data_IF_562549675727
#
_entry.id   IF_562549675727
#
_cell.length_a   1.000
_cell.length_b   1.000
_cell.length_c   1.000
_cell.angle_alpha   90.00
_cell.angle_beta   90.00
_cell.angle_gamma   90.00
#
_symmetry.space_group_name_H-M   'P 1'
#
loop_
_entity.id
_entity.type
_entity.pdbx_description
1 polymer ?
#
# COMPACT_ATOMS: atom_id res chain seq x y z
N UNK A 1 32.03 23.04 -65.48
CA UNK A 1 30.28 23.33 -64.08
C UNK A 1 30.19 22.07 -63.69
N UNK A 2 30.27 21.91 -62.31
CA UNK A 2 29.04 21.39 -61.37
C UNK A 2 29.56 21.78 -59.74
N UNK A 3 28.71 22.21 -59.33
CA UNK A 3 28.57 22.49 -57.78
C UNK A 3 27.57 21.52 -57.17
N UNK A 4 28.10 20.35 -56.53
CA UNK A 4 27.70 19.67 -55.75
C UNK A 4 27.29 20.10 -54.51
N UNK A 5 25.59 20.68 -54.11
CA UNK A 5 25.29 21.12 -53.36
C UNK A 5 25.19 20.21 -51.72
N UNK A 6 25.86 20.10 -51.14
CA UNK A 6 25.54 18.99 -50.07
C UNK A 6 24.32 19.36 -48.86
N UNK A 7 23.51 19.09 -48.74
CA UNK A 7 22.66 19.13 -48.32
C UNK A 7 22.72 18.45 -46.78
N UNK A 8 23.18 19.22 -45.82
CA UNK A 8 22.98 18.83 -44.48
C UNK A 8 21.54 18.59 -43.80
N UNK A 9 21.21 17.34 -43.58
CA UNK A 9 19.81 17.12 -43.05
C UNK A 9 20.20 17.05 -41.74
N UNK A 10 19.93 17.74 -40.90
CA UNK A 10 20.15 17.73 -39.36
C UNK A 10 18.56 17.12 -39.03
N UNK A 11 18.65 16.01 -38.54
CA UNK A 11 17.54 15.00 -37.73
C UNK A 11 17.79 15.29 -36.28
N UNK A 12 17.09 16.80 -36.04
CA UNK A 12 16.21 16.98 -34.79
C UNK A 12 15.85 15.61 -34.04
N UNK A 13 16.52 14.77 -33.21
CA UNK A 13 15.74 13.95 -31.93
C UNK A 13 15.22 14.98 -31.31
N UNK A 14 13.78 14.77 -31.28
CA UNK A 14 13.09 15.39 -30.63
C UNK A 14 13.27 14.19 -29.12
N UNK A 15 13.41 14.00 -27.67
CA UNK A 15 13.04 13.30 -26.78
C UNK A 15 11.29 13.23 -26.78
N UNK A 16 10.82 12.16 -26.45
CA UNK A 16 9.83 12.05 -26.64
C UNK A 16 9.70 12.11 -25.23
N UNK A 17 9.21 13.17 -24.50
CA UNK A 17 9.23 13.02 -22.73
C UNK A 17 7.62 12.20 -22.77
N UNK A 18 8.09 10.74 -22.90
CA UNK A 18 6.35 9.98 -22.78
C UNK A 18 6.04 10.34 -21.00
N UNK A 19 5.44 10.92 -20.80
CA UNK A 19 4.24 10.96 -19.61
C UNK A 19 3.87 9.96 -19.21
N UNK A 20 4.06 9.42 -17.48
CA UNK A 20 3.76 8.02 -17.64
C UNK A 20 2.13 8.88 -17.51
N UNK A 21 1.11 7.88 -18.31
CA UNK A 21 -0.32 8.25 -17.94
C UNK A 21 -1.15 8.10 -16.61
N UNK A 22 -1.46 8.92 -16.06
CA UNK A 22 -2.17 9.01 -15.19
C UNK A 22 -3.31 7.47 -14.77
N UNK A 23 -3.16 7.07 -13.50
CA UNK A 23 -4.62 5.65 -13.90
C UNK A 23 -5.83 6.48 -13.66
N UNK A 24 -6.35 5.97 -14.07
CA UNK A 24 -7.94 6.24 -14.17
C UNK A 24 -8.91 4.68 -13.12
N UNK A 25 -9.36 4.98 -11.96
CA UNK A 25 -10.19 4.35 -11.68
C UNK A 25 -12.00 4.30 -11.58
N UNK A 26 -12.24 3.05 -11.99
CA UNK A 26 -14.00 3.20 -12.14
C UNK A 26 -14.48 2.42 -11.24
N UNK A 27 -15.76 2.69 -10.95
CA UNK A 27 -16.25 1.91 -9.89
C UNK A 27 -16.01 1.73 -8.34
N UNK A 28 -16.37 1.23 -7.80
CA UNK A 28 -15.91 0.89 -6.12
C UNK A 28 -14.96 -0.54 -5.66
N UNK A 29 -14.47 -0.29 -4.52
CA UNK A 29 -12.89 -1.65 -4.14
C UNK A 29 -14.19 -3.32 -4.06
N UNK A 30 -15.07 -2.67 -4.49
CA UNK A 30 -15.99 -4.56 -4.36
C UNK A 30 -16.36 -4.30 -5.77
N UNK A 31 -16.63 -3.24 -7.04
CA UNK A 31 -16.95 -3.72 -8.05
C UNK A 31 -16.76 -2.64 -8.79
N UNK A 32 -14.98 -2.94 -9.31
CA UNK A 32 -14.55 -1.69 -10.05
C UNK A 32 -13.52 -2.43 -11.05
N UNK A 33 -12.63 -1.93 -12.12
CA UNK A 33 -11.85 -2.40 -12.76
C UNK A 33 -10.72 -0.10 -13.07
N UNK A 34 -9.68 -0.67 -13.64
CA UNK A 34 -8.06 0.17 -12.97
C UNK A 34 -7.83 0.38 -14.37
N UNK A 35 -7.92 1.09 -15.42
CA UNK A 35 -6.86 1.79 -16.29
C UNK A 35 -5.66 2.55 -16.06
N UNK A 36 -4.64 2.05 -16.75
CA UNK A 36 -3.02 2.41 -16.34
C UNK A 36 -2.59 2.09 -14.97
N UNK A 37 -3.27 0.91 -14.66
CA UNK A 37 -2.17 0.52 -12.82
C UNK A 37 -0.65 0.10 -12.94
N UNK A 38 -0.36 0.77 -11.96
CA UNK A 38 1.32 0.77 -11.73
C UNK A 38 1.31 -0.15 -11.06
N UNK A 39 2.50 -1.06 -10.78
CA UNK A 39 3.10 -1.52 -9.60
C UNK A 39 3.74 -1.13 -8.45
N UNK A 40 3.35 -1.20 -7.14
CA UNK A 40 4.33 -0.43 -5.93
C UNK A 40 5.70 -1.19 -6.77
N UNK A 41 6.55 -0.21 -5.89
CA UNK A 41 8.26 -1.00 -5.96
C UNK A 41 8.05 -1.94 -5.30
N UNK A 42 9.08 -2.98 -5.59
CA UNK A 42 9.52 -4.12 -4.66
C UNK A 42 10.23 -4.03 -3.79
N UNK A 43 11.00 -2.73 -3.43
CA UNK A 43 11.26 -2.66 -2.09
C UNK A 43 11.69 -0.82 -2.29
N UNK A 44 11.55 -0.51 -1.36
CA UNK A 44 12.95 0.75 -0.68
C UNK A 44 13.61 0.50 0.13
N UNK A 45 14.08 1.65 1.20
CA UNK A 45 15.19 1.61 1.75
C UNK A 45 14.47 1.48 3.67
N UNK A 46 13.23 1.23 3.64
CA UNK A 46 12.63 1.10 5.00
C UNK A 46 11.56 -0.19 4.57
N UNK A 47 11.53 -0.17 3.59
CA UNK A 47 10.39 -1.12 3.05
C UNK A 47 10.40 -2.23 2.60
N UNK A 48 9.45 -3.52 2.35
CA UNK A 48 9.90 -4.59 0.66
C UNK A 48 8.38 -5.27 0.98
N UNK A 49 8.20 -5.40 -0.26
CA UNK A 49 7.11 -6.15 -0.84
C UNK A 49 6.72 -7.83 0.27
N UNK A 50 5.72 -7.98 0.16
CA UNK A 50 5.15 -9.42 0.55
C UNK A 50 5.95 -10.63 0.19
N UNK A 51 6.07 -10.68 -1.33
CA UNK A 51 6.38 -11.64 -2.18
C UNK A 51 6.38 -11.55 -3.66
N UNK A 52 8.19 -12.14 -3.73
CA UNK A 52 8.16 -11.74 -5.19
C UNK A 52 7.19 -12.68 -6.06
N UNK A 53 6.86 -14.00 -5.78
CA UNK A 53 6.25 -14.62 -6.44
C UNK A 53 4.88 -13.92 -6.93
N UNK A 54 3.82 -13.49 -6.04
CA UNK A 54 2.98 -12.99 -6.33
C UNK A 54 2.88 -11.01 -6.70
N UNK A 55 4.27 -10.73 -6.89
CA UNK A 55 4.18 -9.61 -7.23
C UNK A 55 4.80 -10.13 -8.65
N UNK A 56 4.77 -11.07 -9.19
CA UNK A 56 5.34 -11.61 -10.82
C UNK A 56 4.21 -11.74 -11.22
N UNK A 57 3.21 -12.25 -10.45
CA UNK A 57 2.17 -12.68 -10.92
C UNK A 57 1.40 -11.55 -10.87
N UNK A 58 1.65 -10.67 -10.69
CA UNK A 58 0.99 -9.11 -11.02
C UNK A 58 -0.08 -8.64 -10.14
N UNK A 59 0.14 -8.96 -8.49
CA UNK A 59 -0.62 -8.91 -7.74
C UNK A 59 -0.75 -7.87 -6.81
N UNK A 60 0.76 -6.65 -7.02
CA UNK A 60 0.95 -5.42 -6.32
C UNK A 60 0.90 -4.35 -7.69
N UNK A 61 -0.62 -3.71 -8.07
CA UNK A 61 -0.82 -2.85 -8.70
C UNK A 61 -1.87 -2.61 -8.40
N UNK A 62 -1.81 -1.25 -8.27
CA UNK A 62 -2.34 0.41 -7.56
C UNK A 62 -2.53 1.46 -8.66
N UNK A 63 -3.45 2.23 -7.91
CA UNK A 63 -3.55 3.49 -8.87
C UNK A 63 -2.48 4.05 -8.63
N UNK A 64 -1.90 5.48 -9.92
CA UNK A 64 -0.95 5.85 -9.49
C UNK A 64 -0.72 6.91 -8.35
N UNK A 65 -1.65 7.47 -8.36
CA UNK A 65 -1.86 8.38 -6.71
C UNK A 65 -1.39 7.52 -5.76
N UNK A 66 -1.98 6.38 -5.52
CA UNK A 66 -1.71 5.68 -4.41
C UNK A 66 -0.43 5.21 -4.02
N UNK A 67 0.27 4.69 -4.97
CA UNK A 67 1.49 4.43 -5.53
C UNK A 67 2.10 5.38 -4.71
N UNK A 68 2.37 7.31 -5.68
CA UNK A 68 3.10 7.83 -4.90
C UNK A 68 2.54 8.26 -3.28
N UNK A 69 1.57 8.09 -3.05
CA UNK A 69 1.29 8.13 -1.54
C UNK A 69 1.82 7.20 -0.80
N UNK A 70 1.58 5.86 -0.97
CA UNK A 70 2.50 4.85 -0.21
C UNK A 70 4.09 5.05 -0.15
N UNK A 71 4.57 5.75 -1.33
CA UNK A 71 6.00 5.46 -1.32
C UNK A 71 6.72 6.64 -0.45
N UNK A 72 5.83 7.82 -0.72
CA UNK A 72 6.19 9.41 0.10
C UNK A 72 5.70 8.68 1.11
N UNK A 73 4.77 8.42 2.05
CA UNK A 73 4.91 8.04 3.38
C UNK A 73 5.93 7.31 3.95
N UNK A 74 6.64 6.04 2.87
CA UNK A 74 7.71 5.56 3.62
C UNK A 74 8.89 6.21 3.63
N UNK A 75 8.98 6.90 3.03
CA UNK A 75 9.87 8.10 2.70
C UNK A 75 10.28 8.76 4.19
N UNK A 76 8.70 9.31 4.37
CA UNK A 76 8.50 10.26 5.62
C UNK A 76 8.54 9.53 6.52
N UNK A 77 8.18 8.52 7.00
CA UNK A 77 8.77 7.18 7.83
C UNK A 77 10.21 7.31 8.13
N UNK A 78 10.77 7.09 7.25
CA UNK A 78 12.27 6.92 7.24
C UNK A 78 13.11 7.84 8.26
N UNK A 79 12.40 9.55 7.86
CA UNK A 79 13.21 10.59 8.55
C UNK A 79 12.63 10.53 9.76
N UNK A 80 11.63 9.76 10.19
CA UNK A 80 10.83 10.00 11.23
C UNK A 80 11.19 8.82 12.42
N UNK A 81 11.21 7.40 12.03
CA UNK A 81 11.43 6.05 12.90
C UNK A 81 12.36 5.73 11.85
N UNK A 82 13.62 6.10 11.83
CA UNK A 82 14.79 5.33 10.62
C UNK A 82 15.07 3.90 10.73
N UNK A 83 15.01 3.67 12.34
CA UNK A 83 14.99 2.13 12.66
C UNK A 83 13.60 1.28 12.78
N UNK A 84 13.07 1.73 11.89
CA UNK A 84 11.59 0.85 11.46
C UNK A 84 11.54 0.40 10.69
N UNK A 85 10.90 -0.83 10.13
CA UNK A 85 11.04 -1.45 8.92
C UNK A 85 9.60 -1.75 8.44
N UNK A 86 8.86 -1.80 7.14
CA UNK A 86 7.71 -1.76 7.08
C UNK A 86 7.40 -2.76 5.91
N UNK A 87 6.29 -3.45 5.78
CA UNK A 87 6.22 -4.70 4.66
C UNK A 87 4.66 -4.53 4.39
N UNK A 88 4.59 -4.00 2.78
CA UNK A 88 3.24 -4.06 1.80
C UNK A 88 2.99 -5.45 2.08
N UNK A 89 1.61 -5.95 1.04
CA UNK A 89 1.14 -6.80 1.00
C UNK A 89 0.11 -7.28 -0.27
N UNK A 90 -1.11 -7.32 -0.30
CA UNK A 90 -1.66 -7.62 -1.37
C UNK A 90 -2.53 -6.32 -1.99
N UNK A 91 -2.63 -5.62 -2.83
CA UNK A 91 -3.14 -5.25 -4.30
C UNK A 91 -4.52 -5.48 -5.04
N UNK A 92 -4.40 -4.71 -5.77
CA UNK A 92 -5.05 -5.22 -7.00
C UNK A 92 -4.11 -5.80 -8.47
N UNK A 93 -4.93 -5.92 -9.61
CA UNK A 93 -4.21 -6.63 -10.91
C UNK A 93 -3.89 -5.25 -11.23
N UNK A 94 -2.91 -4.66 -12.68
CA UNK A 94 -2.78 -4.17 -13.82
C UNK A 94 -4.24 -3.34 -13.72
N UNK A 95 -5.40 -4.14 -14.55
CA UNK A 95 -6.68 -4.05 -15.12
C UNK A 95 -7.91 -3.51 -13.86
N UNK A 96 -7.25 -4.14 -12.52
CA UNK A 96 -8.36 -4.26 -11.34
C UNK A 96 -8.92 -5.46 -11.97
N UNK A 97 -10.39 -5.02 -11.61
CA UNK A 97 -11.18 -6.51 -11.60
C UNK A 97 -11.59 -7.13 -10.46
N UNK A 98 -11.58 -8.78 -10.89
CA UNK A 98 -12.33 -9.39 -9.58
C UNK A 98 -11.06 -10.08 -9.55
N UNK A 99 -10.71 -9.46 -7.44
CA UNK A 99 -9.36 -10.33 -7.34
C UNK A 99 -9.57 -11.12 -6.38
N UNK A 100 -9.79 -12.52 -6.88
CA UNK A 100 -9.77 -13.48 -5.63
C UNK A 100 -8.13 -14.20 -4.88
N UNK A 101 -8.71 -14.33 -3.86
CA UNK A 101 -9.86 -14.62 -3.10
C UNK A 101 -10.24 -13.45 -2.05
N UNK A 102 -10.21 -12.26 -2.20
CA UNK A 102 -11.09 -10.83 -1.86
C UNK A 102 -12.06 -10.57 -2.85
N UNK A 103 -12.86 -9.62 -2.05
CA UNK A 103 -14.03 -9.47 -2.20
C UNK A 103 -13.79 -7.79 -2.94
N UNK A 104 -12.83 -7.48 -2.14
CA UNK A 104 -12.08 -5.84 -2.69
C UNK A 104 -10.99 -5.93 -3.51
N UNK A 105 -10.22 -4.79 -3.76
CA UNK A 105 -8.87 -4.77 -4.19
C UNK A 105 -9.48 -4.44 -5.95
N UNK A 106 -10.52 -4.11 -6.28
CA UNK A 106 -10.88 -4.02 -7.85
C UNK A 106 -10.85 -2.72 -8.47
N UNK A 107 -10.70 -1.88 -8.01
CA UNK A 107 -9.98 -0.40 -8.71
C UNK A 107 -8.95 0.67 -8.35
N UNK A 108 -8.02 -0.72 -7.62
CA UNK A 108 -6.57 0.52 -7.81
C UNK A 108 -6.61 1.04 -6.42
N UNK A 109 -7.29 1.22 -5.40
CA UNK A 109 -7.69 1.69 -4.22
C UNK A 109 -7.63 1.10 -2.81
N UNK A 110 -7.20 0.22 -3.05
CA UNK A 110 -6.60 -0.86 -1.73
C UNK A 110 -5.60 -1.40 -1.83
N UNK A 111 -4.97 -1.03 -0.42
CA UNK A 111 -3.53 -1.62 -0.02
C UNK A 111 -3.54 -2.41 1.32
N UNK A 112 -3.33 -3.75 1.16
CA UNK A 112 -2.90 -4.29 2.69
C UNK A 112 -1.64 -4.37 3.07
N UNK A 113 -1.40 -4.04 3.96
CA UNK A 113 -0.07 -3.90 4.54
C UNK A 113 0.50 -5.34 5.75
N UNK A 114 1.27 -5.35 6.14
CA UNK A 114 1.77 -6.49 7.12
C UNK A 114 1.78 -5.63 8.22
N UNK A 115 1.62 -6.27 9.65
CA UNK A 115 1.29 -5.44 10.92
C UNK A 115 2.91 -5.52 11.40
N UNK A 116 3.14 -4.03 11.34
CA UNK A 116 4.65 -4.21 11.69
C UNK A 116 5.00 -4.90 13.06
N UNK A 117 6.36 -5.25 13.27
CA UNK A 117 6.81 -6.85 14.65
C UNK A 117 8.08 -6.15 15.15
N UNK A 118 8.50 -6.53 16.57
CA UNK A 118 9.38 -6.66 17.13
C UNK A 118 10.05 -7.62 17.17
N UNK A 119 10.64 -8.11 17.41
CA UNK A 119 11.66 -9.54 17.92
C UNK A 119 11.35 -9.03 19.23
N UNK A 120 12.32 -10.01 19.78
CA UNK A 120 12.81 -10.45 21.63
C UNK A 120 13.27 -9.34 22.37
N UNK A 121 14.45 -8.88 21.32
CA UNK A 121 14.88 -7.64 21.95
C UNK A 121 14.83 -6.69 21.42
N UNK A 122 13.14 -6.72 21.09
CA UNK A 122 12.84 -5.13 20.79
C UNK A 122 12.93 -4.53 19.39
N UNK A 123 14.04 -5.22 18.89
CA UNK A 123 14.35 -4.43 17.17
C UNK A 123 12.72 -4.69 16.13
N UNK A 124 13.02 -3.65 15.39
CA UNK A 124 11.99 -3.87 14.39
C UNK A 124 12.27 -4.49 13.19
N UNK A 125 11.23 -5.58 12.59
CA UNK A 125 12.17 -6.60 11.97
C UNK A 125 10.25 -6.79 10.77
N UNK A 126 10.92 -7.52 9.82
CA UNK A 126 9.44 -7.83 8.97
C UNK A 126 9.09 -9.13 9.31
N UNK A 127 7.35 -9.04 9.26
CA UNK A 127 6.68 -9.69 9.95
C UNK A 127 6.92 -11.06 8.82
N UNK A 128 7.34 -12.16 9.05
CA UNK A 128 7.50 -13.35 8.05
C UNK A 128 6.54 -13.67 6.97
N UNK A 129 7.04 -13.61 5.62
CA UNK A 129 5.71 -14.19 4.87
C UNK A 129 6.45 -14.50 3.72
N UNK A 130 5.72 -16.53 3.86
CA UNK A 130 6.54 -17.30 2.67
C UNK A 130 5.79 -18.48 2.32
N UNK A 131 5.20 -19.18 1.71
CA UNK A 131 4.16 -19.93 1.02
C UNK A 131 3.52 -20.48 1.99
N UNK A 132 4.42 -21.29 3.09
CA UNK A 132 3.97 -22.45 4.32
C UNK A 132 2.92 -21.69 5.22
N UNK A 133 3.09 -19.62 5.16
CA UNK A 133 2.05 -19.42 5.93
C UNK A 133 1.01 -18.50 5.18
N UNK A 134 0.74 -19.01 4.05
CA UNK A 134 0.35 -18.09 2.64
C UNK A 134 0.44 -16.74 2.82
N UNK A 135 1.71 -16.72 2.53
CA UNK A 135 2.60 -15.18 2.86
C UNK A 135 2.28 -14.44 4.38
N UNK A 136 1.76 -14.58 4.97
CA UNK A 136 1.88 -14.02 6.06
C UNK A 136 -0.17 -14.24 7.01
N UNK A 137 -0.66 -14.33 5.90
CA UNK A 137 -2.14 -14.35 5.95
C UNK A 137 -2.34 -15.39 6.91
N UNK A 138 -1.59 -16.47 6.97
CA UNK A 138 -2.16 -17.68 8.28
C UNK A 138 -1.08 -17.35 9.55
N UNK A 139 -1.08 -16.34 9.65
CA UNK A 139 -0.29 -15.70 11.29
C UNK A 139 -1.81 -15.45 12.10
N UNK A 140 -1.44 -15.72 12.99
CA UNK A 140 -2.52 -15.25 14.26
C UNK A 140 -1.84 -14.79 15.46
N UNK A 141 -1.96 -14.00 15.73
CA UNK A 141 -1.32 -13.12 17.13
C UNK A 141 -1.80 -13.80 18.27
N UNK A 142 -1.49 -14.04 19.92
CA UNK A 142 -2.37 -14.81 20.57
C UNK A 142 -3.06 -13.48 21.58
N UNK A 143 -3.49 -13.47 22.64
CA UNK A 143 -4.58 -12.71 23.32
C UNK A 143 -3.03 -11.50 24.11
N UNK A 144 -1.83 -11.59 23.89
CA UNK A 144 -0.95 -10.72 24.18
C UNK A 144 -0.09 -9.72 23.03
N UNK A 145 -0.93 -10.20 21.93
CA UNK A 145 -0.04 -9.53 20.74
C UNK A 145 0.87 -10.08 20.00
N UNK A 146 1.09 -11.37 20.58
CA UNK A 146 2.54 -11.85 19.97
C UNK A 146 2.41 -13.47 19.34
N UNK A 147 3.48 -13.25 18.05
CA UNK A 147 3.66 -14.73 17.79
C UNK A 147 4.73 -15.13 17.27
N UNK A 148 5.07 -16.40 17.98
CA UNK A 148 6.20 -17.12 18.43
C UNK A 148 7.04 -15.80 19.32
N UNK A 149 8.26 -15.51 18.12
CA UNK A 149 9.37 -14.73 19.15
C UNK A 149 8.68 -13.05 18.76
N UNK A 150 7.76 -12.76 18.04
CA UNK A 150 7.84 -11.57 17.28
C UNK A 150 6.17 -10.99 18.15
N UNK A 151 6.25 -9.74 18.54
CA UNK A 151 4.89 -8.56 19.21
C UNK A 151 4.75 -7.88 18.38
N UNK A 152 3.22 -6.85 18.46
CA UNK A 152 2.95 -6.15 17.97
C UNK A 152 3.85 -4.81 17.91
N UNK A 153 3.84 -4.33 16.96
CA UNK A 153 4.63 -2.57 17.25
C UNK A 153 3.41 -1.56 16.45
N UNK A 154 3.20 -1.46 17.99
CA UNK A 154 1.78 -0.10 17.74
C UNK A 154 2.67 1.16 16.80
N UNK A 155 3.64 1.55 17.92
CA UNK A 155 3.91 2.54 17.15
C UNK A 155 4.20 2.69 16.04
N UNK A 156 5.01 2.01 15.59
CA UNK A 156 5.16 1.70 13.92
C UNK A 156 3.69 1.81 12.99
N UNK A 157 3.24 0.48 13.73
CA UNK A 157 1.76 0.98 13.18
C UNK A 157 0.77 1.76 12.70
N UNK A 158 1.11 2.54 14.12
CA UNK A 158 0.15 4.26 14.43
C UNK A 158 0.79 4.98 13.07
N UNK A 159 2.16 5.35 13.34
CA UNK A 159 3.09 6.30 12.83
C UNK A 159 2.67 5.79 11.27
N UNK A 160 2.50 5.26 10.66
CA UNK A 160 2.58 4.81 9.03
C UNK A 160 1.17 4.62 8.82
N UNK A 161 0.03 4.31 9.68
CA UNK A 161 -1.49 5.26 9.07
C UNK A 161 -1.30 6.74 9.29
N UNK A 162 -0.54 7.32 10.14
CA UNK A 162 -0.56 8.92 9.96
C UNK A 162 0.13 9.46 8.99
N UNK A 163 1.13 8.89 8.12
CA UNK A 163 1.94 8.85 7.58
C UNK A 163 1.37 8.77 5.99
N UNK A 164 0.10 7.89 6.13
CA UNK A 164 -0.46 7.49 4.85
C UNK A 164 -1.24 8.61 4.58
N UNK A 165 -1.96 9.10 5.76
CA UNK A 165 -3.03 10.39 5.64
C UNK A 165 -2.73 10.99 5.80
N UNK A 166 -1.60 11.90 6.22
CA UNK A 166 -0.51 13.40 5.79
C UNK A 166 0.02 13.02 4.46
N UNK A 167 0.14 11.84 3.66
CA UNK A 167 0.43 12.02 2.44
C UNK A 167 -0.16 11.96 1.69
N UNK A 168 -1.74 11.26 1.61
CA UNK A 168 -2.82 11.24 1.20
C UNK A 168 -3.54 12.74 1.20
N UNK A 169 -3.21 13.82 1.71
CA UNK A 169 -4.28 15.25 2.24
C UNK A 169 -2.88 16.18 1.12
N UNK A 170 -1.65 15.81 1.14
CA UNK A 170 -0.65 16.20 -0.30
C UNK A 170 -1.32 16.27 -1.31
N UNK A 171 -1.76 14.77 -1.58
CA UNK A 171 -2.48 14.64 -3.41
C UNK A 171 -3.97 15.33 -3.27
N UNK A 172 -4.64 15.63 -2.39
CA UNK A 172 -5.98 16.29 -2.14
C UNK A 172 -6.71 15.24 -2.12
N UNK A 173 -6.58 14.15 -1.49
CA UNK A 173 -7.43 12.75 -1.61
C UNK A 173 -7.33 12.23 0.03
N UNK A 174 -8.00 11.33 0.36
CA UNK A 174 -8.15 11.23 1.60
C UNK A 174 -8.20 9.82 1.65
N UNK A 175 -8.09 8.78 2.88
CA UNK A 175 -8.57 7.75 3.14
C UNK A 175 -9.90 7.23 3.71
N UNK A 176 -10.50 6.60 3.10
CA UNK A 176 -11.91 6.44 2.76
C UNK A 176 -11.69 5.67 4.73
N UNK A 177 -11.36 4.79 4.46
CA UNK A 177 -11.22 3.83 6.28
C UNK A 177 -9.86 2.60 5.87
N UNK A 178 -9.83 2.59 7.02
CA UNK A 178 -9.07 1.38 7.45
C UNK A 178 -9.55 -0.10 8.03
N UNK A 179 -9.35 -0.81 7.67
CA UNK A 179 -9.72 -2.63 8.59
C UNK A 179 -8.78 -3.21 9.07
N UNK A 180 -8.85 -3.43 10.56
CA UNK A 180 -7.64 -3.70 11.59
C UNK A 180 -8.85 -4.42 12.51
N UNK A 181 -7.95 -5.34 13.41
CA UNK A 181 -9.01 -5.94 14.16
C UNK A 181 -9.55 -5.08 15.26
N UNK A 182 -10.87 -4.91 15.64
CA UNK A 182 -11.41 -3.86 16.48
C UNK A 182 -11.01 -4.05 18.11
N UNK A 183 -10.12 -5.40 18.19
CA UNK A 183 -9.43 -5.89 19.23
C UNK A 183 -8.42 -5.04 19.35
N UNK A 184 -7.90 -5.14 18.91
CA UNK A 184 -6.28 -4.45 18.83
C UNK A 184 -5.99 -3.07 18.55
N UNK A 185 -7.20 -2.22 18.09
CA UNK A 185 -7.63 -0.92 17.79
C UNK A 185 -7.31 0.05 18.90
N UNK A 186 -7.65 -0.61 20.50
CA UNK A 186 -7.52 -0.15 21.73
C UNK A 186 -5.76 0.42 21.69
N UNK A 187 -5.23 -0.63 21.85
CA UNK A 187 -3.96 -0.68 21.61
C UNK A 187 -3.06 0.66 20.82
N UNK A 188 -3.90 0.06 19.46
CA UNK A 188 -3.53 1.33 18.90
C UNK A 188 -3.27 2.81 18.91
N UNK A 189 -4.28 3.32 19.41
CA UNK A 189 -5.07 4.30 19.98
C UNK A 189 -4.36 4.84 21.23
N UNK A 190 -3.83 3.93 21.65
CA UNK A 190 -2.90 4.50 23.18
C UNK A 190 -1.56 4.97 22.96
N UNK A 191 -0.91 4.75 21.60
CA UNK A 191 -0.32 5.29 21.34
C UNK A 191 -0.01 6.87 21.06
N UNK A 192 1.45 7.50 21.02
CA UNK A 192 1.35 9.05 20.70
C UNK A 192 0.49 9.77 19.75
N UNK A 193 0.17 8.43 18.54
CA UNK A 193 -0.44 9.05 17.46
C UNK A 193 -1.92 8.67 17.53
N UNK A 194 -2.28 8.56 18.75
CA UNK A 194 -3.96 7.82 18.69
C UNK A 194 -4.81 8.59 18.83
N UNK A 195 -5.03 9.87 18.90
CA UNK A 195 -5.73 11.19 19.07
C UNK A 195 -5.54 11.52 17.73
N UNK A 196 -4.56 11.58 16.87
CA UNK A 196 -4.44 11.99 15.58
C UNK A 196 -5.43 10.91 14.61
N UNK A 197 -5.09 9.53 15.12
CA UNK A 197 -5.98 8.35 14.25
C UNK A 197 -7.73 8.34 14.16
N UNK A 198 -7.81 8.59 15.60
CA UNK A 198 -9.63 9.07 16.12
C UNK A 198 -10.03 10.34 15.31
N UNK A 199 -9.41 11.21 14.90
CA UNK A 199 -9.32 12.34 14.35
C UNK A 199 -9.74 12.27 13.39
N UNK A 200 -8.96 11.52 12.39
CA UNK A 200 -8.74 11.94 11.11
C UNK A 200 -9.19 10.51 9.94
N UNK A 201 -9.28 9.56 11.07
CA UNK A 201 -9.12 8.34 10.17
C UNK A 201 -10.32 7.42 10.75
N UNK A 202 -11.03 6.66 10.05
CA UNK A 202 -12.26 5.96 10.04
C UNK A 202 -11.90 4.37 10.41
N UNK A 203 -11.94 3.62 11.33
CA UNK A 203 -11.30 2.45 11.72
C UNK A 203 -12.61 1.40 11.26
N UNK A 204 -12.60 0.16 10.85
CA UNK A 204 -13.92 -1.05 11.20
C UNK A 204 -13.97 -1.08 12.28
N UNK A 205 -15.76 -1.08 12.57
CA UNK A 205 -15.96 -1.72 13.80
C UNK A 205 -16.11 -2.97 14.03
N UNK A 206 -16.82 -3.41 12.97
CA UNK A 206 -17.46 -5.32 12.74
C UNK A 206 -15.87 -6.00 12.79
N UNK A 207 -16.18 -6.99 13.74
CA UNK A 207 -15.40 -7.95 13.14
C UNK A 207 -15.90 -8.70 11.98
N UNK A 208 -14.31 -8.76 10.99
CA UNK A 208 -14.25 -9.65 10.13
C UNK A 208 -14.26 -11.15 10.41
N UNK A 209 -14.88 -11.86 9.91
CA UNK A 209 -14.85 -12.79 9.42
C UNK A 209 -13.78 -14.36 9.65
N UNK A 210 -12.34 -13.67 9.02
CA UNK A 210 -11.14 -13.76 8.67
C UNK A 210 -10.61 -12.61 10.13
N UNK A 211 -10.12 -12.65 10.89
CA UNK A 211 -8.80 -12.00 11.71
C UNK A 211 -8.20 -11.08 11.09
N UNK A 212 -7.84 -10.28 11.17
CA UNK A 212 -6.86 -8.82 10.50
C UNK A 212 -5.96 -8.74 11.59
N UNK A 213 -5.07 -9.29 12.26
CA UNK A 213 -4.74 -8.75 13.14
C UNK A 213 -2.84 -8.91 12.89
N UNK A 214 -2.58 -9.93 11.74
CA UNK A 214 -1.30 -10.34 10.69
C UNK A 214 -1.53 -8.63 9.83
N UNK A 215 -2.02 -8.24 9.02
CA UNK A 215 -2.27 -7.42 8.49
C UNK A 215 -3.81 -6.28 8.37
N UNK A 216 -3.23 -5.10 8.04
CA UNK A 216 -4.48 -3.83 7.80
C UNK A 216 -4.65 -3.58 6.76
N UNK A 217 -6.00 -3.25 6.40
CA UNK A 217 -5.96 -2.35 4.80
C UNK A 217 -6.52 -1.65 4.70
N UNK A 218 -6.12 -0.55 4.05
CA UNK A 218 -6.31 0.73 3.84
C UNK A 218 -7.19 0.89 2.39
N UNK A 219 -8.40 1.66 2.72
CA UNK A 219 -8.97 2.02 0.86
C UNK A 219 -8.80 3.35 1.23
N UNK A 220 -7.91 4.02 0.07
CA UNK A 220 -7.88 5.26 -0.29
C UNK A 220 -9.30 6.06 -0.72
N UNK A 221 -9.50 7.16 -0.85
CA UNK A 221 -11.08 7.72 -1.45
C UNK A 221 -10.07 8.71 -2.85
N UNK A 222 -10.11 7.95 -4.07
CA UNK A 222 -9.94 8.98 -4.98
C UNK A 222 -10.91 8.93 -5.82
N UNK A 223 -11.89 10.00 -6.48
CA UNK A 223 -12.66 10.31 -6.83
C UNK A 223 -12.56 9.00 -8.59
N UNK A 224 -13.24 8.10 -8.49
CA UNK A 224 -13.59 7.16 -9.69
C UNK A 224 -14.78 7.77 -10.49
N UNK A 225 -14.44 7.24 -11.88
CA UNK A 225 -15.77 7.65 -12.73
C UNK A 225 -16.34 6.33 -12.60
N UNK A 226 -17.17 6.68 -13.06
CA UNK A 226 -18.61 5.92 -12.75
C UNK A 226 -18.20 4.43 -13.80
N UNK A 227 -19.04 3.21 -13.05
CA UNK A 227 -18.63 1.92 -13.59
C UNK A 227 -20.06 1.82 -15.19
N UNK A 228 -19.32 2.04 -16.61
CA UNK A 228 -20.12 1.88 -17.49
C UNK A 228 -19.79 0.00 -17.75
N UNK A 229 -21.13 -0.36 -17.81
CA UNK A 229 -21.40 -2.18 -17.87
C UNK A 229 -20.41 -2.53 -19.00
#
# INVERSE_FOLDING_TARGET
>A
MNKIKLVIITTLLVPWLLAAQESVCYGSTSNGYLEYGVKLPASGENYVGYSDVARLAGRTYVHSVVKSIVVEAYKDLRSELPNKVFKYAETGFEQGGQFKPHKTHRNGLSVDFMTPVVDESGKSVHLPTHALNKFGYNIEFDENDRYQKYRIDYTALAAHLVALHESSQRYGVDIWRVIFDPKLQPKLFATEYGDYLKTHIEFSKKRSWVRHDEHYHVDFDIPCKERVK
#
